data_IF_515636620362
#
_entry.id   IF_515636620362
#
_cell.length_a   1.000
_cell.length_b   1.000
_cell.length_c   1.000
_cell.angle_alpha   90.00
_cell.angle_beta   90.00
_cell.angle_gamma   90.00
#
_symmetry.space_group_name_H-M   'P 1'
#
loop_
_entity.id
_entity.type
_entity.pdbx_description
1 polymer ?
#
# COMPACT_ATOMS: atom_id res chain seq x y z
N UNK A 1 21.59 1.91 12.79
CA UNK A 1 20.49 2.50 11.89
C UNK A 1 20.89 1.91 10.33
N UNK A 2 20.03 0.90 9.94
CA UNK A 2 19.75 0.39 8.76
C UNK A 2 18.60 1.20 7.92
N UNK A 3 18.59 2.47 8.29
CA UNK A 3 17.31 3.00 7.56
C UNK A 3 17.48 3.18 6.11
N UNK A 4 16.44 3.30 5.51
CA UNK A 4 15.82 3.76 3.97
C UNK A 4 17.02 3.35 3.56
N UNK A 5 18.06 3.00 2.93
CA UNK A 5 19.36 2.54 1.98
C UNK A 5 19.51 1.07 1.71
N UNK A 6 18.96 0.30 2.49
CA UNK A 6 18.86 -1.19 2.44
C UNK A 6 18.06 -1.59 1.60
N UNK A 7 16.61 -0.91 1.93
CA UNK A 7 15.38 -2.03 1.42
C UNK A 7 15.77 -1.82 -0.52
N UNK A 8 15.94 -3.54 -0.76
CA UNK A 8 15.38 -3.58 -2.08
C UNK A 8 14.21 -3.20 -2.92
N UNK A 9 13.17 -2.73 -2.07
CA UNK A 9 11.98 -2.86 -2.45
C UNK A 9 11.52 -1.25 -3.23
N UNK A 10 12.35 0.14 -2.69
CA UNK A 10 12.28 1.35 -2.68
C UNK A 10 11.64 1.39 -4.30
N UNK A 11 11.89 0.83 -5.50
CA UNK A 11 12.47 1.30 -6.56
C UNK A 11 10.37 0.79 -7.21
N UNK A 12 10.20 -0.40 -6.71
CA UNK A 12 9.00 -1.23 -7.30
C UNK A 12 8.21 -0.93 -6.37
N UNK A 13 7.72 -0.32 -5.43
CA UNK A 13 7.00 0.26 -4.91
C UNK A 13 6.91 1.68 -5.34
N UNK A 14 7.55 2.68 -5.43
CA UNK A 14 7.34 4.04 -6.17
C UNK A 14 6.60 3.65 -7.94
N UNK A 15 7.34 2.73 -8.15
CA UNK A 15 6.31 2.59 -10.15
C UNK A 15 5.39 1.96 -9.44
N UNK A 16 5.11 1.42 -8.74
CA UNK A 16 3.65 0.86 -8.26
C UNK A 16 2.48 1.97 -8.29
N UNK A 17 3.48 2.81 -7.44
CA UNK A 17 2.49 4.28 -6.71
C UNK A 17 2.20 5.18 -8.46
N UNK A 18 2.96 4.87 -8.94
CA UNK A 18 3.02 5.96 -10.34
C UNK A 18 2.46 5.09 -11.25
N UNK A 19 1.92 4.21 -11.39
CA UNK A 19 1.29 3.19 -12.27
C UNK A 19 0.16 3.30 -12.90
N UNK A 20 -1.12 3.97 -11.70
CA UNK A 20 -2.28 5.00 -12.03
C UNK A 20 -2.51 5.83 -12.66
N UNK A 21 -1.13 6.95 -12.53
CA UNK A 21 -0.95 8.29 -13.31
C UNK A 21 -1.27 7.74 -14.97
N UNK A 22 0.01 6.45 -15.05
CA UNK A 22 -0.13 5.83 -16.72
C UNK A 22 -0.47 5.39 -17.43
N UNK A 23 -1.41 4.49 -16.37
CA UNK A 23 -2.61 4.03 -16.85
C UNK A 23 -4.28 4.96 -17.56
N UNK A 24 -4.45 5.64 -16.76
CA UNK A 24 -5.79 6.87 -16.71
C UNK A 24 -5.02 7.40 -17.26
N UNK A 25 -4.30 8.61 -17.24
CA UNK A 25 -3.39 10.29 -18.06
C UNK A 25 -3.19 9.56 -19.65
N UNK A 26 -3.27 8.24 -19.53
CA UNK A 26 -3.06 7.88 -21.17
C UNK A 26 -1.52 8.54 -21.65
N UNK A 27 -0.64 8.51 -20.69
CA UNK A 27 0.93 8.30 -20.88
C UNK A 27 1.35 7.17 -21.01
N UNK A 28 1.28 6.62 -22.08
CA UNK A 28 2.13 4.87 -22.21
C UNK A 28 3.38 5.13 -22.39
N UNK A 29 3.97 6.37 -22.24
CA UNK A 29 5.68 6.32 -22.11
C UNK A 29 6.40 5.77 -20.80
N UNK A 30 5.97 5.91 -19.80
CA UNK A 30 6.55 5.65 -18.41
C UNK A 30 5.82 3.55 -18.49
N UNK A 31 5.13 3.48 -18.90
CA UNK A 31 4.71 2.44 -18.49
C UNK A 31 6.05 0.92 -18.61
N UNK A 32 6.94 0.73 -19.85
CA UNK A 32 7.62 0.17 -19.88
C UNK A 32 8.99 0.51 -18.54
N UNK A 33 9.35 1.78 -17.93
CA UNK A 33 9.63 1.22 -17.46
C UNK A 33 9.25 1.37 -16.03
N UNK A 34 8.13 1.31 -15.67
CA UNK A 34 7.69 1.15 -14.61
C UNK A 34 7.53 -0.52 -14.32
N UNK A 35 7.07 -1.13 -15.47
CA UNK A 35 7.22 -2.51 -15.62
C UNK A 35 8.46 -3.05 -15.63
N UNK A 36 9.02 -2.46 -15.74
CA UNK A 36 11.04 -2.55 -15.99
C UNK A 36 11.61 -2.67 -14.57
N UNK A 37 10.89 -1.24 -13.66
CA UNK A 37 11.34 -1.32 -12.36
C UNK A 37 10.31 -2.51 -11.35
N UNK A 38 9.38 -2.95 -11.26
CA UNK A 38 8.79 -3.95 -11.04
C UNK A 38 9.25 -4.92 -11.32
N UNK A 39 9.97 -5.49 -12.29
CA UNK A 39 10.39 -6.58 -12.33
C UNK A 39 11.69 -7.05 -12.02
N UNK A 40 12.22 -5.69 -11.93
CA UNK A 40 14.19 -5.83 -11.95
C UNK A 40 13.72 -6.06 -10.43
N UNK A 41 13.05 -5.61 -9.41
CA UNK A 41 13.42 -5.11 -7.59
C UNK A 41 12.66 -6.65 -7.17
N UNK A 42 12.17 -8.06 -8.11
CA UNK A 42 11.62 -8.73 -7.47
C UNK A 42 11.08 -9.21 -6.51
N UNK A 43 10.30 -7.99 -6.17
CA UNK A 43 9.39 -7.70 -4.68
C UNK A 43 8.39 -8.30 -4.95
N UNK A 44 8.13 -9.76 -4.49
CA UNK A 44 6.72 -10.45 -4.61
C UNK A 44 5.27 -9.84 -3.96
N UNK A 45 5.60 -9.29 -3.24
CA UNK A 45 4.64 -8.06 -2.47
C UNK A 45 4.27 -7.13 -3.65
N UNK A 46 5.07 -6.13 -4.30
CA UNK A 46 4.67 -5.37 -4.98
C UNK A 46 4.21 -5.89 -6.10
N UNK A 47 4.39 -7.30 -6.88
CA UNK A 47 3.60 -7.86 -7.95
C UNK A 47 2.46 -8.04 -7.21
N UNK A 48 2.37 -8.62 -6.08
CA UNK A 48 1.04 -9.32 -5.90
C UNK A 48 0.26 -7.57 -6.26
N UNK A 49 0.54 -6.82 -5.32
CA UNK A 49 -0.07 -5.71 -5.71
C UNK A 49 -0.16 -4.84 -6.70
N UNK A 50 0.01 -4.85 -7.50
CA UNK A 50 0.39 -4.34 -9.01
C UNK A 50 -0.87 -5.57 -9.75
N UNK A 51 -0.93 -7.13 -9.81
CA UNK A 51 -1.63 -7.61 -10.51
C UNK A 51 -2.95 -7.55 -9.98
N UNK A 52 -3.26 -7.37 -8.60
CA UNK A 52 -4.34 -6.44 -7.74
C UNK A 52 -4.84 -5.55 -8.25
N UNK A 53 -4.84 -4.72 -8.34
CA UNK A 53 -4.81 -3.27 -9.29
C UNK A 53 -4.85 -3.41 -10.76
N UNK A 54 -4.04 -3.99 -11.12
CA UNK A 54 -4.58 -4.09 -12.98
C UNK A 54 -6.03 -4.91 -13.29
N UNK A 55 -6.20 -6.12 -12.38
CA UNK A 55 -7.29 -6.82 -12.37
C UNK A 55 -8.58 -5.58 -11.64
N UNK A 56 -8.23 -4.88 -10.44
CA UNK A 56 -9.39 -4.10 -10.36
C UNK A 56 -10.05 -2.74 -11.51
N UNK A 57 -8.78 -2.75 -12.52
CA UNK A 57 -8.87 -1.59 -13.36
C UNK A 57 -9.44 -2.49 -14.49
N UNK A 58 -9.18 -3.82 -14.96
CA UNK A 58 -9.30 -4.55 -16.37
C UNK A 58 -11.17 -4.79 -15.93
N UNK A 59 -11.60 -4.95 -14.30
CA UNK A 59 -13.06 -5.30 -14.30
C UNK A 59 -13.62 -4.47 -14.43
N UNK A 60 -13.59 -3.05 -14.88
CA UNK A 60 -14.61 -2.75 -15.09
C UNK A 60 -14.56 -2.31 -16.96
N UNK A 61 -13.63 -2.81 -17.57
CA UNK A 61 -13.46 -2.39 -19.09
C UNK A 61 -13.88 -4.33 -19.81
N UNK A 62 -12.85 -5.12 -19.43
CA UNK A 62 -12.95 -6.41 -19.76
C UNK A 62 -13.19 -7.72 -18.83
N UNK A 63 -14.14 -7.68 -18.26
CA UNK A 63 -14.49 -8.57 -16.94
C UNK A 63 -14.25 -10.01 -17.09
N UNK A 64 -14.44 -10.53 -18.46
CA UNK A 64 -14.46 -11.80 -18.99
C UNK A 64 -12.78 -12.72 -18.47
N UNK A 65 -12.32 -11.24 -19.51
CA UNK A 65 -10.49 -11.50 -19.50
C UNK A 65 -10.22 -11.65 -17.86
N UNK A 66 -10.40 -10.39 -17.35
CA UNK A 66 -9.83 -10.23 -15.93
C UNK A 66 -9.83 -11.79 -14.90
N UNK A 67 -11.21 -12.03 -15.52
CA UNK A 67 -11.67 -13.46 -14.22
C UNK A 67 -10.81 -14.07 -14.91
N UNK A 68 -10.78 -14.71 -16.34
CA UNK A 68 -9.51 -15.79 -16.58
C UNK A 68 -8.09 -15.64 -16.24
N UNK A 69 -7.41 -14.62 -16.42
CA UNK A 69 -6.35 -14.29 -16.01
C UNK A 69 -6.08 -14.58 -14.46
N UNK A 70 -6.93 -13.49 -13.54
CA UNK A 70 -6.84 -13.60 -12.37
C UNK A 70 -6.74 -14.88 -11.70
N UNK A 71 -8.22 -15.83 -12.27
CA UNK A 71 -8.01 -17.05 -11.68
C UNK A 71 -6.73 -18.39 -12.07
N UNK A 72 -6.44 -18.20 -13.04
CA UNK A 72 -5.33 -18.85 -13.96
C UNK A 72 -3.55 -18.27 -12.99
N UNK A 73 -3.57 -17.16 -12.66
CA UNK A 73 -2.32 -16.72 -11.45
C UNK A 73 -3.29 -17.12 -10.48
N UNK A 74 -4.21 -16.88 -9.62
CA UNK A 74 -4.12 -18.37 -8.86
C UNK A 74 -4.25 -19.02 -8.56
N UNK A 75 -4.72 -20.16 -9.23
CA UNK A 75 -3.89 -21.88 -9.25
C UNK A 75 -2.97 -22.08 -9.55
N UNK A 76 -2.05 -21.28 -10.20
CA UNK A 76 -0.72 -21.14 -10.14
C UNK A 76 -0.08 -20.92 -9.26
N UNK A 77 -0.87 -19.81 -8.49
CA UNK A 77 -0.25 -19.68 -6.62
C UNK A 77 -0.29 -20.67 -5.71
N UNK A 78 -1.94 -21.23 -5.85
CA UNK A 78 -2.17 -21.97 -4.99
C UNK A 78 -1.27 -23.45 -5.55
N UNK A 79 -0.89 -23.61 -6.34
CA UNK A 79 -0.53 -25.09 -6.67
C UNK A 79 1.24 -24.55 -6.05
N UNK A 80 1.96 -23.60 -6.22
CA UNK A 80 3.22 -23.46 -6.20
C UNK A 80 3.41 -23.55 -4.56
N UNK A 81 2.08 -22.87 -3.85
CA UNK A 81 2.26 -22.90 -2.37
C UNK A 81 2.04 -24.03 -1.55
N UNK A 82 0.97 -24.91 -2.53
CA UNK A 82 0.59 -26.28 -1.75
C UNK A 82 1.54 -27.14 -2.06
N UNK A 83 2.70 -27.23 -2.91
CA UNK A 83 3.59 -27.74 -3.04
C UNK A 83 4.41 -27.59 -2.10
N UNK A 84 5.03 -26.07 -1.73
CA UNK A 84 6.23 -25.91 -0.79
C UNK A 84 5.21 -26.06 0.52
N UNK A 85 4.32 -26.24 1.23
CA UNK A 85 3.54 -26.54 2.12
C UNK A 85 3.07 -28.28 2.27
N UNK A 86 3.31 -29.18 1.08
CA UNK A 86 3.61 -30.72 1.37
C UNK A 86 5.02 -30.72 1.73
N UNK A 87 5.87 -30.42 0.95
CA UNK A 87 7.34 -30.45 1.32
C UNK A 87 8.02 -29.80 2.55
N UNK A 88 6.88 -29.61 3.52
CA UNK A 88 7.18 -28.47 4.68
C UNK A 88 8.44 -27.06 4.52
N UNK A 89 8.43 -26.84 3.29
CA UNK A 89 9.60 -26.11 2.80
C UNK A 89 8.54 -24.62 3.11
N UNK A 90 7.44 -24.26 3.26
CA UNK A 90 6.54 -23.21 3.29
C UNK A 90 7.14 -22.55 4.49
N UNK A 91 7.33 -22.29 5.88
CA UNK A 91 7.55 -21.91 6.92
C UNK A 91 8.91 -21.47 6.51
N UNK A 92 9.96 -22.08 6.03
CA UNK A 92 11.40 -21.14 5.38
C UNK A 92 11.51 -20.32 4.79
N UNK A 93 10.23 -20.23 4.06
CA UNK A 93 10.42 -18.58 2.72
C UNK A 93 9.74 -17.92 3.15
N UNK A 94 10.02 -16.41 2.70
CA UNK A 94 9.67 -15.11 3.39
C UNK A 94 8.05 -14.96 2.95
N UNK A 95 6.95 -15.83 2.61
CA UNK A 95 6.02 -15.54 2.65
C UNK A 95 5.38 -16.71 3.98
N UNK A 96 6.08 -17.83 4.31
CA UNK A 96 6.01 -18.32 5.43
C UNK A 96 5.82 -17.83 6.89
N UNK A 97 7.21 -17.12 6.56
CA UNK A 97 7.65 -16.04 7.88
C UNK A 97 6.50 -15.06 8.40
N UNK A 98 6.12 -14.22 7.09
CA UNK A 98 5.46 -13.44 7.21
C UNK A 98 3.66 -13.86 8.02
N UNK A 99 3.49 -15.13 7.64
CA UNK A 99 2.53 -15.71 8.23
C UNK A 99 2.46 -15.87 9.99
N UNK A 100 3.73 -16.46 10.07
CA UNK A 100 4.37 -16.34 11.58
C UNK A 100 4.35 -14.50 12.26
N UNK A 101 4.80 -13.65 11.64
CA UNK A 101 4.68 -12.32 12.30
C UNK A 101 3.08 -11.80 12.11
N UNK A 102 2.17 -12.45 11.33
CA UNK A 102 0.76 -11.73 11.34
C UNK A 102 0.17 -12.50 12.52
N UNK A 103 0.06 -13.53 12.78
CA UNK A 103 -0.56 -14.71 14.12
C UNK A 103 -0.31 -14.11 14.78
N UNK A 104 1.23 -13.69 15.69
CA UNK A 104 1.89 -13.17 16.68
C UNK A 104 1.40 -12.13 16.91
N UNK A 105 1.37 -10.95 15.37
CA UNK A 105 1.06 -9.90 15.82
C UNK A 105 -0.66 -9.23 15.90
N UNK A 106 -0.95 -10.69 15.85
CA UNK A 106 -2.61 -10.56 16.46
C UNK A 106 -2.86 -10.98 17.84
N UNK A 107 -1.55 -11.62 18.56
CA UNK A 107 -2.02 -11.76 19.95
C UNK A 107 -0.89 -10.20 20.14
N UNK A 108 -0.12 -9.36 19.81
CA UNK A 108 0.31 -8.84 20.25
C UNK A 108 -1.29 -7.36 20.88
N UNK A 109 -2.13 -7.57 19.65
CA UNK A 109 -3.22 -6.93 19.57
C UNK A 109 -4.36 -7.23 20.83
N UNK A 110 -4.41 -8.59 20.58
CA UNK A 110 -5.02 -9.16 22.00
C UNK A 110 -4.63 -9.26 23.45
N UNK A 111 -3.37 -9.23 23.48
CA UNK A 111 -2.56 -8.83 24.75
C UNK A 111 -3.08 -7.08 25.09
N UNK A 112 -2.62 -6.24 24.31
CA UNK A 112 -3.19 -4.94 24.42
C UNK A 112 -3.84 -4.39 23.81
N UNK A 113 -5.29 -4.45 23.93
CA UNK A 113 -6.12 -3.70 22.56
C UNK A 113 -6.09 -2.39 22.23
N UNK A 114 -5.24 -1.42 23.77
CA UNK A 114 -5.18 -0.58 23.63
C UNK A 114 -4.07 0.23 22.69
N UNK A 115 -2.89 -1.01 22.29
CA UNK A 115 -1.40 -0.95 21.75
C UNK A 115 -0.43 -0.67 22.95
N UNK A 116 0.83 -1.21 22.02
CA UNK A 116 2.38 -0.90 22.67
C UNK A 116 2.79 -0.09 22.14
N UNK A 117 2.25 0.86 22.13
CA UNK A 117 2.87 2.52 21.82
C UNK A 117 3.54 2.12 20.35
N UNK A 118 3.62 3.65 19.95
CA UNK A 118 4.00 4.20 18.55
C UNK A 118 5.55 3.58 18.21
N UNK A 119 5.83 2.73 17.04
CA UNK A 119 6.98 2.58 17.08
C UNK A 119 7.53 1.14 17.87
N UNK A 120 6.26 0.61 18.94
CA UNK A 120 7.44 -0.40 19.62
C UNK A 120 7.24 -1.81 19.27
N UNK A 121 6.59 -2.07 18.04
CA UNK A 121 6.61 -3.40 17.19
C UNK A 121 8.43 -4.00 17.27
N UNK A 122 9.24 -3.55 17.21
CA UNK A 122 10.25 -3.95 17.38
C UNK A 122 10.36 -4.12 18.74
N UNK A 123 10.91 -3.70 19.77
CA UNK A 123 10.67 -3.72 21.53
C UNK A 123 9.99 -4.87 22.06
N UNK A 124 8.03 -4.71 21.40
CA UNK A 124 7.49 -5.59 21.92
C UNK A 124 7.65 -7.29 21.32
N UNK A 125 7.30 -7.51 19.79
CA UNK A 125 7.70 -8.81 19.20
C UNK A 125 8.14 -9.53 19.66
N UNK A 126 9.10 -9.25 20.20
CA UNK A 126 10.17 -10.98 21.20
C UNK A 126 9.28 -11.44 21.74
N UNK A 127 8.50 -10.54 22.79
CA UNK A 127 7.64 -11.41 23.37
C UNK A 127 6.68 -12.48 22.85
N UNK A 128 6.12 -12.50 21.72
CA UNK A 128 4.97 -12.93 21.01
C UNK A 128 5.70 -13.87 19.99
N UNK A 129 7.10 -13.31 19.34
CA UNK A 129 7.88 -14.36 18.24
C UNK A 129 7.29 -16.09 18.27
N UNK A 130 6.40 -16.68 19.21
CA UNK A 130 6.06 -17.65 19.19
C UNK A 130 4.68 -18.10 20.17
N UNK A 131 4.46 -16.78 20.24
CA UNK A 131 2.39 -16.79 20.89
C UNK A 131 1.36 -17.94 19.86
N UNK A 132 1.34 -17.66 18.60
CA UNK A 132 0.53 -18.32 18.09
C UNK A 132 1.32 -19.27 16.73
N UNK A 133 1.95 -18.95 16.58
CA UNK A 133 2.98 -19.50 15.44
C UNK A 133 4.50 -19.66 16.11
N UNK A 134 5.40 -20.17 16.04
CA UNK A 134 6.71 -19.92 16.37
C UNK A 134 7.26 -19.27 14.74
N UNK A 135 7.96 -18.49 15.45
CA UNK A 135 8.93 -17.95 14.30
C UNK A 135 9.72 -18.25 13.61
N UNK A 136 10.39 -18.66 12.65
CA UNK A 136 11.46 -19.54 12.17
C UNK A 136 12.53 -18.96 12.59
N UNK A 137 13.42 -19.13 12.88
CA UNK A 137 15.17 -18.45 13.22
C UNK A 137 16.08 -18.00 12.15
N UNK A 138 15.32 -18.62 10.65
CA UNK A 138 15.51 -17.59 9.79
C UNK A 138 15.12 -16.51 9.50
N UNK A 139 13.58 -16.31 10.11
CA UNK A 139 13.54 -14.72 9.68
C UNK A 139 13.16 -13.97 11.15
N UNK A 140 13.79 -14.72 12.46
CA UNK A 140 14.04 -13.94 13.63
C UNK A 140 14.76 -14.28 14.30
N UNK A 141 15.87 -13.92 14.67
CA UNK A 141 16.95 -13.57 15.73
C UNK A 141 17.02 -12.56 16.82
N UNK A 142 17.44 -13.18 17.78
CA UNK A 142 17.63 -11.43 19.18
C UNK A 142 18.35 -10.54 18.44
N UNK A 143 19.34 -10.50 17.10
CA UNK A 143 19.87 -9.41 16.83
C UNK A 143 19.32 -9.31 15.33
N UNK A 144 18.02 -10.07 14.69
CA UNK A 144 17.42 -9.68 13.80
C UNK A 144 15.86 -9.92 14.13
N UNK A 145 15.70 -8.57 14.59
CA UNK A 145 14.33 -8.52 15.09
C UNK A 145 13.20 -7.95 13.85
N UNK A 146 12.45 -8.44 13.41
CA UNK A 146 11.02 -7.37 12.57
C UNK A 146 10.70 -6.09 13.33
N UNK A 147 10.94 -4.73 12.28
CA UNK A 147 9.78 -3.91 12.66
C UNK A 147 8.93 -3.53 12.85
N UNK A 148 8.01 -4.65 11.62
CA UNK A 148 6.68 -4.54 11.20
C UNK A 148 6.40 -5.70 11.28
N UNK A 149 5.10 -6.34 11.39
CA UNK A 149 4.45 -7.11 10.64
C UNK A 149 4.57 -7.96 8.97
N UNK A 150 5.15 -6.84 8.31
CA UNK A 150 4.78 -6.56 6.42
C UNK A 150 3.91 -6.72 6.29
N UNK A 151 2.49 -5.52 7.47
CA UNK A 151 1.14 -5.43 6.79
C UNK A 151 1.00 -4.58 7.99
N UNK A 152 0.82 -2.94 7.07
CA UNK A 152 0.89 -1.89 7.75
C UNK A 152 -0.70 -1.74 8.93
N UNK A 153 -1.39 -2.58 8.53
CA UNK A 153 -2.59 -2.52 9.39
C UNK A 153 -2.48 -3.63 10.53
N UNK A 154 -2.02 -4.68 10.55
CA UNK A 154 -1.52 -5.44 11.41
C UNK A 154 -0.74 -4.60 12.15
N UNK A 155 0.83 -4.02 11.76
CA UNK A 155 1.50 -2.91 12.75
C UNK A 155 0.87 -2.13 13.31
N UNK A 156 0.35 -0.88 12.43
CA UNK A 156 -0.33 -0.05 13.33
C UNK A 156 -1.59 -0.78 14.24
N UNK A 157 -2.08 -1.63 14.27
CA UNK A 157 -3.41 -2.56 15.18
C UNK A 157 -2.06 -2.72 16.50
N UNK A 158 -0.88 -3.50 15.82
CA UNK A 158 -0.35 -3.99 17.54
C UNK A 158 0.17 -2.91 17.93
N UNK A 159 0.42 -1.55 17.65
CA UNK A 159 1.34 -0.09 17.85
C UNK A 159 -0.04 0.49 18.62
N UNK A 160 -0.72 0.72 17.90
CA UNK A 160 -1.83 1.75 18.24
C UNK A 160 -3.37 1.27 18.98
N UNK A 161 -3.27 -0.12 18.96
CA UNK A 161 -4.49 -0.77 19.31
C UNK A 161 -5.46 -0.54 18.35
N UNK A 162 -6.43 -1.11 18.66
CA UNK A 162 -8.33 -1.32 18.07
C UNK A 162 -8.58 0.41 18.00
N UNK A 163 -7.96 1.44 18.53
CA UNK A 163 -8.55 2.42 18.04
C UNK A 163 -7.69 3.04 17.03
N UNK A 164 -6.13 3.01 17.14
CA UNK A 164 -5.00 3.82 15.88
C UNK A 164 -5.70 2.90 14.41
N UNK A 165 -5.84 1.65 14.90
CA UNK A 165 -6.40 0.56 13.55
C UNK A 165 -7.68 1.15 13.04
N UNK A 166 -8.95 1.60 13.93
CA UNK A 166 -10.47 1.42 13.61
C UNK A 166 -10.18 2.93 12.52
N UNK A 167 -9.39 4.41 13.20
CA UNK A 167 -9.30 5.44 12.48
C UNK A 167 -8.61 5.64 11.23
N UNK A 168 -7.77 4.94 11.06
CA UNK A 168 -6.90 4.68 10.02
C UNK A 168 -7.87 4.02 8.82
N UNK A 169 -8.42 2.83 9.31
CA UNK A 169 -10.02 2.22 8.44
C UNK A 169 -10.66 3.28 8.17
N UNK A 170 -11.09 4.40 9.22
CA UNK A 170 -12.03 5.22 9.05
C UNK A 170 -11.82 6.27 7.77
N UNK A 171 -10.49 6.22 8.02
CA UNK A 171 -9.59 7.71 6.93
C UNK A 171 -9.74 6.91 5.03
N UNK A 172 -9.73 5.75 5.18
CA UNK A 172 -9.21 4.84 4.04
C UNK A 172 -10.67 5.00 3.53
N UNK A 173 -11.57 4.83 4.79
CA UNK A 173 -13.03 4.40 3.51
C UNK A 173 -13.49 6.25 3.50
N UNK A 174 -13.47 6.84 4.18
CA UNK A 174 -13.69 8.19 3.92
C UNK A 174 -13.10 8.59 2.20
N UNK A 175 -12.03 8.36 2.23
CA UNK A 175 -10.90 8.96 1.22
C UNK A 175 -11.79 7.62 0.08
N UNK A 176 -11.66 6.20 0.31
CA UNK A 176 -12.16 5.54 -1.23
C UNK A 176 -13.35 5.85 -1.40
N UNK A 177 -14.55 6.79 -0.69
CA UNK A 177 -16.00 7.30 -1.26
C UNK A 177 -15.51 8.60 -1.58
N UNK A 178 -14.62 8.87 -1.71
CA UNK A 178 -14.56 10.17 -2.61
C UNK A 178 -15.08 10.03 -3.99
N UNK A 179 -15.20 11.05 -4.94
CA UNK A 179 -15.90 11.10 -6.20
C UNK A 179 -14.96 10.87 -7.18
N UNK A 180 -15.15 10.19 -8.18
CA UNK A 180 -14.23 9.74 -9.15
C UNK A 180 -14.43 10.87 -10.77
N UNK A 181 -15.31 11.47 -10.67
CA UNK A 181 -15.38 12.12 -11.95
C UNK A 181 -14.51 12.65 -12.62
N UNK A 182 -13.18 12.92 -12.29
CA UNK A 182 -12.78 13.36 -13.62
C UNK A 182 -11.28 11.92 -13.76
N UNK A 183 -10.60 11.99 -14.65
CA UNK A 183 -9.22 11.31 -14.51
C UNK A 183 -8.01 11.32 -13.43
N UNK A 184 -8.06 12.40 -13.15
CA UNK A 184 -7.61 12.59 -12.04
C UNK A 184 -7.58 12.79 -10.65
N UNK A 185 -9.32 12.15 -10.31
CA UNK A 185 -9.73 11.96 -9.16
C UNK A 185 -9.48 10.22 -9.30
N UNK A 186 -9.85 9.81 -10.91
CA UNK A 186 -9.94 8.37 -10.83
C UNK A 186 -8.55 7.78 -10.19
N UNK A 187 -7.19 8.84 -10.72
CA UNK A 187 -5.92 8.90 -10.80
C UNK A 187 -5.70 8.50 -9.30
N UNK A 188 -5.73 9.70 -8.70
CA UNK A 188 -5.49 9.47 -7.26
C UNK A 188 -6.38 8.17 -6.13
N UNK A 189 -7.68 8.08 -6.41
CA UNK A 189 -8.27 6.63 -6.27
C UNK A 189 -7.35 5.54 -5.86
N UNK A 190 -6.69 5.37 -7.58
CA UNK A 190 -6.34 3.97 -8.28
C UNK A 190 -4.62 3.86 -7.57
N UNK A 191 -4.21 5.37 -6.91
CA UNK A 191 -3.30 5.23 -5.97
C UNK A 191 -3.14 5.35 -4.70
N UNK A 192 -4.75 5.61 -3.96
CA UNK A 192 -4.85 4.99 -2.79
C UNK A 192 -4.73 3.69 -2.50
N UNK A 193 -5.83 3.21 -3.84
CA UNK A 193 -5.85 1.40 -3.97
C UNK A 193 -4.41 0.92 -4.10
N UNK A 194 -3.08 1.00 -4.98
CA UNK A 194 -2.24 0.51 -4.48
C UNK A 194 -1.49 0.39 -3.63
N UNK A 195 -1.55 1.68 -2.60
CA UNK A 195 -1.07 1.83 -1.16
C UNK A 195 -1.61 1.45 -0.58
N UNK A 196 -3.13 1.09 -0.36
CA UNK A 196 -3.55 0.02 0.43
C UNK A 196 -2.96 -1.76 0.12
N UNK A 197 -3.74 -2.20 -0.84
CA UNK A 197 -2.84 -2.93 -1.47
C UNK A 197 -1.20 -3.76 -1.41
N UNK A 198 -0.60 -2.14 -1.28
CA UNK A 198 0.64 -2.68 -1.04
C UNK A 198 0.88 -3.14 0.38
N UNK A 199 0.39 -2.02 1.10
CA UNK A 199 0.42 -2.25 2.60
C UNK A 199 -0.61 -3.44 3.44
N UNK A 200 -0.48 -4.27 2.62
CA UNK A 200 -1.03 -5.40 2.76
C UNK A 200 0.47 -6.45 2.97
N UNK A 201 0.74 -6.18 2.00
CA UNK A 201 2.11 -7.57 1.63
C UNK A 201 3.20 -6.51 2.05
N UNK A 202 3.68 -5.35 2.31
CA UNK A 202 4.74 -4.59 2.81
C UNK A 202 4.72 -3.79 3.74
N UNK A 203 5.40 -2.43 4.01
CA UNK A 203 4.82 -1.14 4.38
C UNK A 203 5.39 0.19 4.00
N UNK A 204 4.80 0.28 3.00
CA UNK A 204 4.62 1.57 2.64
C UNK A 204 4.58 3.25 3.59
N UNK A 205 3.75 2.91 4.43
CA UNK A 205 3.62 3.97 5.19
C UNK A 205 4.85 4.36 5.94
N UNK A 206 5.49 3.42 6.45
CA UNK A 206 6.80 3.57 6.73
C UNK A 206 7.99 4.09 6.01
N UNK A 207 7.39 4.49 4.32
CA UNK A 207 8.51 5.02 3.35
C UNK A 207 8.45 6.06 2.93
N UNK A 208 8.56 7.19 3.27
CA UNK A 208 8.42 8.26 2.39
C UNK A 208 7.61 9.05 1.48
N UNK A 209 8.22 8.54 0.53
CA UNK A 209 8.18 8.19 -0.61
C UNK A 209 6.30 7.92 -1.04
N UNK A 210 6.71 6.73 -0.79
CA UNK A 210 5.12 6.02 -0.89
C UNK A 210 3.27 6.96 0.15
N UNK A 211 4.09 7.03 1.41
CA UNK A 211 3.61 7.52 2.94
C UNK A 211 3.34 9.14 2.00
N UNK A 212 3.91 9.91 1.51
CA UNK A 212 3.92 11.10 0.61
C UNK A 212 2.90 11.02 -0.31
N UNK A 213 2.94 10.10 -1.61
CA UNK A 213 2.12 10.46 -2.25
C UNK A 213 0.45 9.56 -1.73
N UNK A 214 0.33 8.92 -1.03
CA UNK A 214 -1.02 8.56 -0.91
C UNK A 214 -1.67 9.73 -0.01
N UNK A 215 -0.62 10.57 0.86
CA UNK A 215 -1.38 11.64 1.82
C UNK A 215 -1.73 12.71 0.86
N UNK A 216 -1.19 13.00 -0.63
CA UNK A 216 -1.45 13.67 -1.64
C UNK A 216 -2.71 13.48 -1.94
N UNK A 217 -2.41 12.28 -2.63
CA UNK A 217 -3.73 11.75 -3.37
C UNK A 217 -4.98 11.75 -2.35
N UNK A 218 -5.08 11.27 -1.25
CA UNK A 218 -5.90 12.01 -0.13
C UNK A 218 -6.25 13.07 -0.16
N UNK A 219 -5.37 13.97 0.11
CA UNK A 219 -5.95 15.18 0.23
C UNK A 219 -6.57 15.62 -0.76
N UNK A 220 -6.04 15.74 -1.97
CA UNK A 220 -6.81 15.87 -3.22
C UNK A 220 -7.72 15.18 -3.41
N UNK A 221 -8.59 14.23 -3.28
CA UNK A 221 -9.80 13.42 -3.22
C UNK A 221 -10.85 14.21 -1.75
N UNK A 222 -10.04 14.42 -1.12
CA UNK A 222 -10.76 15.20 0.10
C UNK A 222 -11.13 16.56 -0.04
N UNK A 223 -10.18 17.04 -1.01
CA UNK A 223 -10.62 18.37 -1.52
C UNK A 223 -11.54 19.05 -2.72
N UNK A 224 -12.17 17.89 -2.96
CA UNK A 224 -12.86 17.33 -4.21
C UNK A 224 -12.71 17.74 -5.62
N UNK A 225 -11.41 17.85 -5.73
CA UNK A 225 -10.34 18.06 -7.11
C UNK A 225 -10.35 19.68 -7.20
N UNK A 226 -10.73 20.27 -6.19
CA UNK A 226 -10.46 21.60 -6.63
C UNK A 226 -9.31 21.76 -7.54
N UNK A 227 -9.27 22.80 -8.10
CA UNK A 227 -7.75 22.88 -9.44
C UNK A 227 -7.61 23.92 -7.50
N UNK A 228 -5.87 23.75 -7.79
CA UNK A 228 -5.49 25.21 -6.86
C UNK A 228 -5.77 26.55 -7.62
N UNK A 229 -7.06 27.74 -7.14
CA UNK A 229 -7.37 28.68 -7.67
C UNK A 229 -6.49 29.53 -7.82
N UNK A 230 -6.11 29.54 -9.36
CA UNK A 230 -5.60 30.49 -10.23
C UNK A 230 -6.21 31.83 -9.84
N UNK A 231 -5.36 32.30 -8.79
CA UNK A 231 -5.59 33.75 -8.22
C UNK A 231 -5.67 35.09 -8.80
N UNK A 232 -5.92 35.12 -10.10
CA UNK A 232 -4.94 36.27 -11.00
C UNK A 232 -6.51 36.69 -11.98
N UNK A 233 -7.58 35.94 -11.91
CA UNK A 233 -8.42 36.20 -13.14
C UNK A 233 -9.71 37.01 -12.89
N UNK A 234 -9.77 37.31 -11.52
CA UNK A 234 -11.28 38.42 -11.06
C UNK A 234 -11.01 39.68 -10.55
N UNK A 235 -9.42 40.21 -10.30
CA UNK A 235 -8.91 41.45 -10.67
C UNK A 235 -9.53 42.22 -11.37
N UNK A 236 -8.64 41.71 -12.61
CA UNK A 236 -8.31 42.76 -13.51
C UNK A 236 -9.89 43.10 -14.79
N UNK A 237 -11.02 42.28 -14.26
CA UNK A 237 -12.16 42.40 -14.79
C UNK A 237 -12.83 43.74 -14.06
N UNK A 238 -12.70 43.96 -12.60
CA UNK A 238 -13.78 44.76 -11.74
C UNK A 238 -12.53 46.21 -12.23
N UNK A 239 -11.06 45.66 -12.66
CA UNK A 239 -10.41 47.78 -12.77
C UNK A 239 -11.00 48.37 -14.02
N UNK A 240 -11.02 47.28 -15.18
CA UNK A 240 -11.73 48.19 -16.21
C UNK A 240 -12.83 48.28 -16.82
N UNK A 241 -13.60 47.76 -15.41
CA UNK A 241 -14.78 48.51 -15.42
C UNK A 241 -15.18 49.65 -14.53
N UNK A 242 -14.33 50.19 -14.05
CA UNK A 242 -14.20 51.40 -13.29
C UNK A 242 -13.22 52.70 -14.11
N UNK A 243 -13.15 52.27 -14.98
CA UNK A 243 -12.35 52.74 -16.09
C UNK A 243 -12.79 53.49 -17.13
N UNK A 244 -14.52 53.30 -17.21
CA UNK A 244 -15.44 53.55 -18.58
C UNK A 244 -16.37 54.23 -17.52
N UNK A 245 -16.20 55.28 -16.27
CA UNK A 245 -17.23 56.01 -15.93
C UNK A 245 -15.96 56.85 -15.23
N UNK A 246 -15.80 58.23 -16.14
CA UNK A 246 -15.04 59.23 -15.83
C UNK A 246 -15.19 60.34 -17.47
#
# INVERSE_FOLDING_TARGET
PTGTFMNKNYLAEAALMALPAAMILAKSWPMPFIIAALVATFSRGALAAGGLLLTSWMWERYRKTAIVLTSGILVAVILYFGNLTHDGRFMNTSAGARISFWANSVAMVADRPWGQGIGAYMTAYPKYHKAIIPTTTSAYRINMRPRTAHNDFLTVAAETGIPGAFLLTWFFITVLRSSRATDEQKTAFYTILAFLLLGMFNFPLYLPTSAFLAALSAGYLAGGGAPVRGGEHRGRAQIRASHKRH
#
